data_IF_156971071139
#
_entry.id   IF_156971071139
#
_cell.length_a   1.000
_cell.length_b   1.000
_cell.length_c   1.000
_cell.angle_alpha   90.00
_cell.angle_beta   90.00
_cell.angle_gamma   90.00
#
_symmetry.space_group_name_H-M   'P 1'
#
loop_
_entity.id
_entity.type
_entity.pdbx_description
1 polymer ?
#
# COMPACT_ATOMS: atom_id res chain seq x y z
N UNK A 1 0.51 3.81 22.61
CA UNK A 1 1.61 2.59 22.46
C UNK A 1 1.55 1.61 21.46
N UNK A 2 2.58 1.50 20.42
CA UNK A 2 2.73 1.27 18.96
C UNK A 2 3.63 -0.12 19.47
N UNK A 3 2.67 -1.38 19.47
CA UNK A 3 3.32 -2.44 19.29
C UNK A 3 4.15 -2.57 17.82
N UNK A 4 5.70 -2.40 18.06
CA UNK A 4 6.88 -3.07 16.80
C UNK A 4 5.97 -4.56 16.26
N UNK A 5 5.38 -4.75 15.24
CA UNK A 5 5.23 -5.71 14.29
C UNK A 5 6.71 -5.76 13.76
N UNK A 6 7.67 -6.91 13.71
CA UNK A 6 8.81 -7.32 13.45
C UNK A 6 8.34 -7.58 11.92
N UNK A 7 9.76 -7.36 10.89
CA UNK A 7 9.22 -7.29 9.32
C UNK A 7 9.39 -9.14 9.46
N UNK A 8 8.55 -9.80 8.16
CA UNK A 8 8.22 -11.06 7.91
C UNK A 8 9.36 -11.76 7.94
N UNK A 9 9.83 -12.63 8.78
CA UNK A 9 11.33 -13.44 8.49
C UNK A 9 10.97 -13.91 7.58
N UNK A 10 11.94 -14.35 7.07
CA UNK A 10 11.93 -15.00 5.66
C UNK A 10 12.49 -16.35 5.84
N UNK A 11 11.44 -16.98 5.36
CA UNK A 11 11.29 -18.41 5.56
C UNK A 11 12.71 -19.11 5.11
N UNK A 12 13.72 -18.72 4.58
CA UNK A 12 15.34 -19.13 4.27
C UNK A 12 15.55 -20.09 5.35
N UNK A 13 15.63 -19.38 6.75
CA UNK A 13 16.19 -19.97 7.55
C UNK A 13 15.74 -21.55 8.01
N UNK A 14 14.36 -21.79 7.95
CA UNK A 14 13.23 -22.69 8.47
C UNK A 14 13.77 -23.66 7.24
N UNK A 15 13.71 -23.57 5.93
CA UNK A 15 14.25 -24.41 4.41
C UNK A 15 16.23 -25.19 4.88
N UNK A 16 16.47 -23.96 5.14
CA UNK A 16 18.20 -24.73 5.46
C UNK A 16 17.89 -25.78 6.81
N UNK A 17 17.04 -25.28 7.63
CA UNK A 17 17.03 -26.18 8.81
C UNK A 17 16.50 -27.61 8.69
N UNK A 18 15.65 -27.65 7.80
CA UNK A 18 14.74 -29.04 7.52
C UNK A 18 16.11 -29.64 6.18
N UNK A 19 16.65 -28.53 5.44
CA UNK A 19 18.01 -29.36 4.09
C UNK A 19 18.74 -29.74 5.13
N UNK A 20 19.58 -29.27 6.71
CA UNK A 20 20.42 -29.68 7.23
C UNK A 20 20.33 -30.91 7.94
N UNK A 21 18.73 -31.58 8.89
CA UNK A 21 18.29 -32.44 9.72
C UNK A 21 17.95 -33.19 8.33
N UNK A 22 17.39 -33.10 7.13
CA UNK A 22 17.33 -34.31 5.91
C UNK A 22 19.16 -34.67 5.44
N UNK A 23 19.88 -34.23 5.58
CA UNK A 23 21.49 -34.33 5.12
C UNK A 23 22.44 -34.93 6.59
N UNK A 24 21.62 -34.29 8.12
CA UNK A 24 22.91 -35.21 9.17
C UNK A 24 22.59 -36.65 9.55
N UNK A 25 21.32 -37.52 8.82
CA UNK A 25 21.90 -38.86 9.19
C UNK A 25 22.73 -39.84 8.04
N UNK A 26 22.78 -38.96 7.05
CA UNK A 26 23.84 -38.91 5.74
C UNK A 26 24.99 -38.76 5.74
N UNK A 27 25.53 -37.57 6.81
CA UNK A 27 26.74 -36.89 7.09
C UNK A 27 27.26 -37.42 7.94
N UNK A 28 25.83 -37.93 9.05
CA UNK A 28 27.30 -38.79 10.20
C UNK A 28 26.83 -40.16 10.13
N UNK A 29 26.73 -40.82 9.27
CA UNK A 29 26.54 -42.28 8.38
C UNK A 29 28.16 -42.47 7.42
N UNK A 30 28.50 -41.51 7.04
CA UNK A 30 29.76 -40.77 5.46
C UNK A 30 31.01 -40.91 6.83
N UNK A 31 30.62 -40.11 8.14
CA UNK A 31 31.91 -39.83 9.21
C UNK A 31 31.89 -41.13 9.59
N UNK A 32 31.50 -41.94 10.08
CA UNK A 32 31.59 -43.12 11.04
C UNK A 32 32.02 -44.41 10.54
N UNK A 33 31.71 -44.07 9.11
CA UNK A 33 32.00 -45.83 8.47
C UNK A 33 33.21 -45.79 7.57
N UNK A 34 34.01 -44.38 7.29
CA UNK A 34 34.83 -44.61 6.18
C UNK A 34 34.30 -45.10 4.60
N UNK A 35 33.69 -43.92 3.56
CA UNK A 35 33.14 -44.55 2.62
C UNK A 35 32.95 -45.39 1.58
N UNK A 36 33.59 -46.63 1.95
CA UNK A 36 33.96 -48.31 1.35
C UNK A 36 33.37 -49.57 1.62
N UNK A 37 32.53 -49.45 2.59
CA UNK A 37 31.61 -50.96 3.00
C UNK A 37 30.60 -50.67 3.55
N UNK A 38 29.36 -50.16 2.69
CA UNK A 38 28.25 -50.57 2.64
C UNK A 38 27.65 -51.73 1.81
N UNK A 39 26.21 -52.38 1.89
CA UNK A 39 25.54 -53.54 1.97
C UNK A 39 24.87 -52.28 1.06
N UNK A 40 24.19 -52.31 -0.67
CA UNK A 40 23.55 -52.12 -1.44
C UNK A 40 22.31 -51.59 -0.39
N UNK A 41 21.32 -52.86 0.51
CA UNK A 41 20.93 -52.17 0.79
C UNK A 41 20.35 -51.32 2.04
N UNK A 42 21.40 -50.63 3.06
CA UNK A 42 21.78 -49.80 3.69
C UNK A 42 21.69 -48.45 2.75
N UNK A 43 22.26 -48.83 1.92
CA UNK A 43 22.21 -47.19 1.33
C UNK A 43 21.31 -46.65 0.41
N UNK A 44 20.50 -47.73 -0.38
CA UNK A 44 18.76 -47.61 -0.30
C UNK A 44 17.78 -47.40 0.78
N UNK A 45 18.04 -47.83 1.80
CA UNK A 45 17.45 -47.35 2.86
C UNK A 45 17.88 -45.52 3.57
N UNK A 46 19.08 -45.18 3.74
CA UNK A 46 19.13 -44.28 4.18
C UNK A 46 18.73 -43.06 2.55
N UNK A 47 18.74 -43.39 1.32
CA UNK A 47 18.02 -42.37 0.30
C UNK A 47 16.33 -42.41 0.60
N UNK A 48 15.92 -43.29 0.78
CA UNK A 48 14.36 -43.46 1.20
C UNK A 48 14.31 -42.36 2.28
N UNK A 49 15.07 -43.09 3.41
CA UNK A 49 14.44 -41.82 5.08
C UNK A 49 15.22 -40.45 4.46
N UNK A 50 15.76 -40.14 3.49
CA UNK A 50 15.80 -38.94 3.44
C UNK A 50 15.13 -38.34 2.13
N UNK A 51 14.57 -39.04 1.46
CA UNK A 51 13.69 -38.42 0.15
C UNK A 51 11.96 -38.41 1.14
N UNK A 52 11.56 -39.34 2.44
CA UNK A 52 10.64 -38.84 2.98
C UNK A 52 10.84 -37.63 4.06
N UNK A 53 11.92 -37.34 4.33
CA UNK A 53 12.12 -35.92 5.23
C UNK A 53 11.89 -35.07 4.46
N UNK A 54 12.23 -34.98 3.30
CA UNK A 54 12.68 -33.80 2.43
C UNK A 54 11.08 -33.66 1.60
N UNK A 55 10.39 -34.53 1.33
CA UNK A 55 8.88 -34.39 0.91
C UNK A 55 8.00 -34.26 2.24
N UNK A 56 7.91 -34.89 3.15
CA UNK A 56 7.40 -33.81 4.42
C UNK A 56 7.46 -32.53 4.62
N UNK A 57 9.08 -31.92 4.77
CA UNK A 57 9.58 -30.86 5.02
C UNK A 57 8.79 -29.51 3.95
N UNK A 58 8.79 -30.31 2.57
CA UNK A 58 8.07 -29.48 1.50
C UNK A 58 6.52 -29.38 1.65
N UNK A 59 6.04 -30.67 1.88
CA UNK A 59 4.55 -31.08 2.39
C UNK A 59 4.13 -29.53 3.94
N UNK A 60 4.74 -29.61 4.79
CA UNK A 60 4.92 -29.09 5.90
C UNK A 60 4.83 -27.42 5.33
N UNK A 61 5.87 -27.23 4.85
CA UNK A 61 6.31 -25.90 3.98
C UNK A 61 5.09 -25.09 3.14
N UNK A 62 4.23 -26.11 2.35
CA UNK A 62 3.23 -25.80 1.88
C UNK A 62 2.05 -25.76 2.12
N UNK A 63 1.81 -26.52 3.73
CA UNK A 63 0.82 -26.44 4.45
C UNK A 63 0.86 -24.80 5.06
N UNK A 64 1.94 -23.97 5.81
CA UNK A 64 2.22 -23.10 6.61
C UNK A 64 1.57 -22.28 5.30
N UNK A 65 2.38 -22.09 4.06
CA UNK A 65 1.75 -21.10 2.74
C UNK A 65 0.47 -20.96 2.23
N UNK A 66 -0.16 -22.36 2.57
CA UNK A 66 -1.56 -22.09 2.34
C UNK A 66 -2.66 -21.51 3.66
N UNK A 67 -2.01 -21.67 4.70
CA UNK A 67 -2.86 -21.33 6.04
C UNK A 67 -2.36 -19.56 6.03
N UNK A 68 -1.09 -19.15 5.51
CA UNK A 68 -0.75 -17.83 5.37
C UNK A 68 -1.33 -16.70 4.07
N UNK A 69 -1.87 -18.00 3.15
CA UNK A 69 -2.58 -17.19 2.19
C UNK A 69 -4.30 -17.14 2.65
N UNK A 70 -4.64 -18.11 2.99
CA UNK A 70 -5.82 -18.28 4.00
C UNK A 70 -5.97 -16.96 5.05
N UNK A 71 -5.18 -16.77 5.91
CA UNK A 71 -5.38 -16.00 6.85
C UNK A 71 -5.41 -14.52 6.38
N UNK A 72 -4.53 -14.48 5.07
CA UNK A 72 -4.57 -12.89 4.75
C UNK A 72 -5.69 -12.82 3.94
N UNK A 73 -6.27 -13.55 3.88
CA UNK A 73 -7.50 -13.29 2.54
C UNK A 73 -8.50 -12.89 3.45
N UNK A 74 -8.96 -13.78 4.72
CA UNK A 74 -9.45 -13.40 5.69
C UNK A 74 -9.50 -11.68 6.27
N UNK A 75 -8.30 -11.66 6.48
CA UNK A 75 -7.79 -10.52 6.72
C UNK A 75 -8.72 -9.15 5.62
N UNK A 76 -8.24 -9.18 4.79
CA UNK A 76 -8.62 -8.74 3.62
C UNK A 76 -9.94 -8.53 3.19
N UNK A 77 -10.79 -9.38 3.53
CA UNK A 77 -12.07 -9.70 3.35
C UNK A 77 -12.46 -9.02 4.87
N UNK A 78 -11.93 -9.01 6.58
CA UNK A 78 -12.64 -8.07 7.13
C UNK A 78 -12.43 -6.52 7.19
N UNK A 79 -10.98 -6.18 6.25
CA UNK A 79 -10.63 -4.92 5.91
C UNK A 79 -11.57 -4.38 4.54
N UNK A 80 -11.71 -5.57 3.59
CA UNK A 80 -12.96 -4.99 2.92
C UNK A 80 -14.65 -4.99 3.16
N UNK A 81 -14.68 -5.39 4.54
CA UNK A 81 -15.95 -4.69 5.55
C UNK A 81 -15.88 -3.29 5.67
N UNK A 82 -14.62 -2.88 6.05
CA UNK A 82 -14.82 -1.50 6.99
C UNK A 82 -14.69 -0.81 5.80
N UNK A 83 -15.38 0.48 5.74
CA UNK A 83 -15.19 1.79 5.41
C UNK A 83 -14.39 2.88 5.27
N UNK A 84 -13.41 2.59 5.99
CA UNK A 84 -12.27 3.27 6.51
C UNK A 84 -10.82 2.68 6.23
N UNK A 85 -9.70 3.24 5.82
CA UNK A 85 -8.16 3.11 5.52
C UNK A 85 -7.74 3.20 7.26
N UNK A 86 -7.05 1.90 7.23
CA UNK A 86 -6.64 1.58 9.23
C UNK A 86 -5.54 2.40 9.02
N UNK A 87 -4.46 3.14 8.44
CA UNK A 87 -3.31 4.24 8.47
C UNK A 87 -3.58 5.73 8.63
N UNK A 88 -5.04 5.91 7.87
CA UNK A 88 -5.06 7.51 7.41
C UNK A 88 -6.32 7.57 8.30
N UNK A 89 -7.40 6.60 8.82
CA UNK A 89 -8.44 6.89 9.43
C UNK A 89 -9.70 7.79 8.56
N UNK A 90 -9.25 7.89 7.05
CA UNK A 90 -10.04 8.50 5.97
C UNK A 90 -11.18 7.32 5.81
N UNK A 91 -11.87 7.71 5.06
CA UNK A 91 -12.51 6.72 4.09
C UNK A 91 -11.93 5.67 3.27
N UNK A 92 -11.99 4.61 2.95
CA UNK A 92 -11.04 3.55 2.09
C UNK A 92 -11.80 4.10 0.67
N UNK A 93 -11.48 3.67 -0.60
CA UNK A 93 -11.86 2.86 -2.34
C UNK A 93 -13.45 3.02 -1.71
N UNK A 94 -14.32 1.58 -1.41
CA UNK A 94 -15.26 1.78 -0.91
C UNK A 94 -16.23 2.82 -0.50
N UNK A 95 -15.79 2.82 0.19
CA UNK A 95 -16.69 4.53 0.91
C UNK A 95 -16.23 5.90 0.43
N UNK A 96 -15.68 5.98 -0.64
CA UNK A 96 -15.81 7.27 -1.75
C UNK A 96 -16.77 6.38 -2.83
N UNK A 97 -16.65 5.11 -3.45
CA UNK A 97 -17.50 4.71 -4.46
C UNK A 97 -19.28 5.04 -4.00
N UNK A 98 -19.22 4.63 -2.68
CA UNK A 98 -20.82 4.53 -2.35
C UNK A 98 -21.24 6.06 -1.58
N UNK A 99 -20.47 7.01 -1.22
CA UNK A 99 -20.60 8.42 -0.72
C UNK A 99 -20.71 8.80 -2.22
N UNK A 100 -19.81 9.22 -3.14
CA UNK A 100 -19.65 10.01 -4.19
C UNK A 100 -21.41 9.25 -4.89
N UNK A 101 -21.61 8.34 -5.18
CA UNK A 101 -23.05 8.36 -6.30
C UNK A 101 -24.05 8.72 -5.51
N UNK A 102 -24.34 9.09 -3.94
CA UNK A 102 -25.18 9.83 -3.14
C UNK A 102 -25.26 10.98 -2.74
N UNK A 103 -23.93 11.08 -2.83
CA UNK A 103 -23.78 12.93 -3.16
C UNK A 103 -24.41 13.58 -4.79
N UNK A 104 -23.83 12.78 -5.51
CA UNK A 104 -23.94 13.27 -6.88
C UNK A 104 -25.29 13.18 -6.71
N UNK A 105 -26.57 12.44 -6.41
CA UNK A 105 -28.33 12.38 -6.68
C UNK A 105 -28.51 13.24 -5.53
N UNK A 106 -27.56 14.21 -4.48
CA UNK A 106 -28.28 14.98 -3.80
C UNK A 106 -27.68 16.23 -4.31
N UNK A 107 -26.42 16.66 -4.37
CA UNK A 107 -26.30 17.51 -5.32
C UNK A 107 -26.98 18.25 -6.72
N UNK A 108 -27.43 16.99 -7.73
CA UNK A 108 -28.34 17.46 -8.96
C UNK A 108 -29.87 17.53 -7.97
N UNK A 109 -30.58 16.77 -7.08
CA UNK A 109 -32.12 17.41 -6.28
C UNK A 109 -32.19 19.22 -5.85
N UNK A 110 -30.74 19.36 -5.46
CA UNK A 110 -30.77 20.40 -4.48
C UNK A 110 -29.53 21.93 -5.12
N UNK A 111 -29.23 21.31 -6.29
CA UNK A 111 -28.58 22.16 -7.05
C UNK A 111 -27.27 23.04 -6.87
N UNK A 112 -26.80 22.00 -5.90
CA UNK A 112 -25.40 22.23 -5.12
C UNK A 112 -24.56 22.06 -5.94
N UNK A 113 -22.96 22.82 -6.33
CA UNK A 113 -22.06 22.61 -7.02
C UNK A 113 -21.25 20.90 -5.95
N UNK A 114 -20.64 20.19 -7.00
CA UNK A 114 -20.21 19.09 -6.80
C UNK A 114 -18.29 19.22 -7.70
N UNK A 115 -17.80 19.19 -6.73
CA UNK A 115 -16.20 18.72 -7.02
C UNK A 115 -15.74 17.42 -6.47
N UNK A 116 -15.06 16.85 -6.97
CA UNK A 116 -13.75 15.61 -7.07
C UNK A 116 -12.14 16.82 -6.82
N UNK A 117 -11.40 16.82 -6.20
CA UNK A 117 -10.16 16.68 -5.68
C UNK A 117 -9.20 15.37 -5.78
N UNK A 118 -8.70 15.15 -6.57
CA UNK A 118 -7.34 14.16 -7.10
C UNK A 118 -6.40 14.36 -5.95
N UNK A 119 -5.61 13.46 -5.37
CA UNK A 119 -4.21 14.01 -4.56
C UNK A 119 -3.41 12.58 -4.86
N UNK A 120 -2.21 13.09 -5.21
CA UNK A 120 -1.08 12.27 -5.06
C UNK A 120 -0.14 12.79 -4.40
N UNK A 121 0.82 11.77 -3.50
CA UNK A 121 1.64 12.41 -2.73
C UNK A 121 2.78 12.26 -3.57
N UNK A 122 4.18 13.09 -4.26
CA UNK A 122 4.91 13.00 -4.85
C UNK A 122 5.87 12.46 -4.21
N UNK A 123 6.96 11.52 -4.63
CA UNK A 123 8.16 10.99 -3.95
C UNK A 123 7.99 10.20 -3.31
N UNK A 124 6.60 9.40 -2.62
CA UNK A 124 6.62 8.82 -1.54
C UNK A 124 7.82 7.21 -1.41
N UNK A 125 7.96 7.41 -2.75
CA UNK A 125 8.93 5.56 -2.79
C UNK A 125 10.72 6.57 -2.50
N UNK A 126 10.42 7.42 -2.85
CA UNK A 126 12.02 8.20 -2.60
C UNK A 126 12.33 8.49 -0.66
N UNK A 127 11.03 8.98 -0.44
CA UNK A 127 11.18 8.58 1.78
C UNK A 127 11.20 7.58 1.81
N UNK A 128 10.53 6.58 1.35
CA UNK A 128 10.68 5.22 1.74
C UNK A 128 11.77 4.20 1.62
N UNK A 129 12.75 4.73 0.52
CA UNK A 129 13.90 4.08 0.14
C UNK A 129 15.13 4.63 0.81
N UNK A 130 14.97 6.18 1.22
CA UNK A 130 15.82 7.13 2.06
C UNK A 130 16.00 7.16 3.67
N UNK A 131 14.53 7.18 4.14
CA UNK A 131 14.17 6.95 5.50
C UNK A 131 13.21 5.93 6.19
N UNK A 132 12.76 4.59 5.25
CA UNK A 132 12.17 3.35 5.67
C UNK A 132 10.71 3.41 5.68
N UNK A 133 9.90 2.51 5.34
CA UNK A 133 8.53 2.17 5.59
C UNK A 133 7.47 3.50 6.07
N UNK A 134 8.58 2.97 7.54
CA UNK A 134 7.42 4.09 8.58
C UNK A 134 7.66 5.82 8.13
N UNK A 135 8.39 6.10 7.93
CA UNK A 135 8.46 7.59 7.51
C UNK A 135 7.34 7.70 6.36
N UNK A 136 7.39 6.88 5.54
CA UNK A 136 6.50 6.74 4.51
C UNK A 136 4.76 7.00 4.62
N UNK A 137 4.59 5.43 5.86
CA UNK A 137 3.43 5.68 6.82
C UNK A 137 3.23 7.11 7.60
N UNK A 138 3.82 7.23 8.16
CA UNK A 138 3.99 8.71 8.69
C UNK A 138 3.72 9.98 7.65
N UNK A 139 4.28 10.68 7.03
CA UNK A 139 4.06 11.14 5.77
C UNK A 139 2.37 11.10 5.02
N UNK A 140 1.79 9.36 4.75
CA UNK A 140 0.57 9.15 4.62
C UNK A 140 -0.64 9.52 5.57
N UNK A 141 -0.23 9.63 7.22
CA UNK A 141 -0.74 9.94 8.39
C UNK A 141 -0.92 11.39 8.19
N UNK A 142 0.04 11.89 8.00
CA UNK A 142 0.21 13.44 7.91
C UNK A 142 -0.62 14.20 6.77
N UNK A 143 -0.54 13.39 5.69
CA UNK A 143 -2.12 13.89 4.46
C UNK A 143 -3.64 13.54 5.01
N UNK A 144 -3.68 12.44 5.78
CA UNK A 144 -5.09 12.57 6.43
C UNK A 144 -5.59 13.07 7.46
N UNK A 145 -4.23 13.53 8.37
CA UNK A 145 -4.77 14.67 9.22
C UNK A 145 -4.77 15.84 8.45
N UNK A 146 -4.03 16.63 8.01
CA UNK A 146 -3.84 17.68 7.01
C UNK A 146 -5.65 17.53 6.12
N UNK A 147 -6.36 16.62 5.55
CA UNK A 147 -7.47 16.37 4.77
C UNK A 147 -8.74 16.74 5.89
N UNK A 148 -8.99 15.84 6.85
CA UNK A 148 -9.66 16.05 8.24
C UNK A 148 -9.54 18.02 8.49
N UNK A 149 -8.57 18.10 8.72
CA UNK A 149 -8.28 19.44 9.26
C UNK A 149 -8.93 20.46 8.24
N UNK A 150 -8.75 20.71 6.92
CA UNK A 150 -9.07 21.26 5.72
C UNK A 150 -10.47 20.93 5.72
N UNK A 151 -11.00 20.27 5.59
CA UNK A 151 -12.01 19.65 5.50
C UNK A 151 -13.31 20.19 5.96
N UNK A 152 -14.52 20.72 5.84
CA UNK A 152 -15.49 21.03 6.31
C UNK A 152 -16.30 19.98 6.81
N UNK A 153 -16.90 19.96 8.04
CA UNK A 153 -17.42 19.27 8.67
C UNK A 153 -19.21 19.00 7.80
N UNK A 154 -19.24 17.62 7.29
CA UNK A 154 -20.58 17.81 6.64
C UNK A 154 -20.68 17.78 5.34
N UNK A 155 -19.96 18.55 4.66
CA UNK A 155 -19.79 19.47 3.48
C UNK A 155 -18.64 18.42 2.35
N UNK A 156 -17.71 18.57 3.07
CA UNK A 156 -16.16 17.95 2.45
C UNK A 156 -15.81 16.30 3.11
N UNK A 157 -15.36 15.55 2.16
CA UNK A 157 -15.27 14.17 2.70
C UNK A 157 -13.83 13.62 2.23
N UNK A 158 -12.70 13.21 2.71
CA UNK A 158 -11.52 12.74 2.37
C UNK A 158 -11.41 10.66 2.50
N UNK A 159 -10.49 10.71 1.55
CA UNK A 159 -10.79 8.94 1.34
C UNK A 159 -9.30 8.67 0.44
N UNK A 160 -8.83 7.62 1.13
CA UNK A 160 -7.47 7.21 0.63
C UNK A 160 -8.29 6.04 -0.27
N UNK A 161 -8.04 5.78 -1.72
CA UNK A 161 -8.16 5.20 -2.89
C UNK A 161 -6.83 4.09 -3.47
N UNK A 162 -5.72 4.66 -2.99
CA UNK A 162 -4.81 3.44 -3.22
C UNK A 162 -3.46 3.79 -2.26
N UNK A 163 -2.36 3.56 -2.86
CA UNK A 163 -1.43 3.62 -1.77
C UNK A 163 -0.68 5.02 -1.00
N UNK A 164 -0.50 5.96 -2.31
CA UNK A 164 -0.36 7.70 -2.34
C UNK A 164 -1.44 8.19 -2.79
N UNK A 165 -2.40 7.63 -3.32
CA UNK A 165 -2.95 8.68 -3.99
C UNK A 165 -4.78 8.57 -2.93
N UNK A 166 -5.21 9.66 -2.95
CA UNK A 166 -6.39 10.29 -2.05
C UNK A 166 -7.63 10.74 -2.57
N UNK A 167 -8.58 11.01 -2.64
CA UNK A 167 -9.83 11.68 -3.32
C UNK A 167 -10.91 12.51 -2.53
N UNK A 168 -10.98 13.64 -2.51
CA UNK A 168 -11.97 14.26 -1.66
C UNK A 168 -13.33 14.76 -2.95
N UNK A 169 -14.53 14.66 -1.62
CA UNK A 169 -16.19 14.95 -2.64
C UNK A 169 -15.79 15.94 -1.73
N UNK A 170 -15.92 17.82 -2.16
CA UNK A 170 -16.08 18.84 -2.46
C UNK A 170 -17.20 19.20 -2.66
N UNK A 171 -18.04 19.88 -1.79
CA UNK A 171 -19.76 20.43 -1.83
C UNK A 171 -18.92 22.27 -2.57
N UNK A 172 -18.44 22.01 -3.51
CA UNK A 172 -18.31 23.60 -4.14
C UNK A 172 -17.78 23.64 -5.90
N UNK A 173 -18.37 24.62 -6.02
CA UNK A 173 -17.64 24.86 -7.32
C UNK A 173 -16.21 24.77 -7.50
N UNK A 174 -15.77 24.35 -8.52
CA UNK A 174 -14.35 24.42 -9.26
C UNK A 174 -13.24 25.41 -8.36
N UNK A 175 -13.52 26.37 -8.26
CA UNK A 175 -12.89 27.19 -7.51
C UNK A 175 -12.61 27.34 -6.35
N UNK A 176 -14.20 26.81 -5.37
CA UNK A 176 -13.85 26.61 -4.17
C UNK A 176 -13.10 25.13 -3.70
N UNK A 177 -13.00 24.13 -4.76
CA UNK A 177 -12.38 23.10 -4.61
C UNK A 177 -10.80 23.13 -4.78
N UNK A 178 -10.23 24.25 -5.55
CA UNK A 178 -8.90 24.84 -6.09
C UNK A 178 -8.67 25.33 -4.88
N UNK A 179 -9.34 26.38 -4.24
CA UNK A 179 -8.84 27.12 -3.07
C UNK A 179 -8.49 25.83 -1.76
N UNK A 180 -9.02 24.94 -1.73
CA UNK A 180 -9.16 23.83 -0.63
C UNK A 180 -7.94 23.32 -0.94
N UNK A 181 -7.56 22.73 -2.00
CA UNK A 181 -6.43 21.93 -3.29
C UNK A 181 -5.46 22.95 -2.29
N UNK A 182 -4.96 24.28 -2.72
CA UNK A 182 -3.71 25.08 -2.36
C UNK A 182 -3.69 24.51 -0.85
N UNK A 183 -5.10 24.89 -0.33
CA UNK A 183 -5.08 25.03 1.60
C UNK A 183 -4.15 23.43 2.45
N UNK A 184 -4.66 22.42 1.19
CA UNK A 184 -4.38 21.37 1.62
C UNK A 184 -2.90 20.94 1.16
N UNK A 185 -2.17 21.83 0.25
CA UNK A 185 -0.90 21.83 -0.15
C UNK A 185 -0.18 22.52 1.15
N UNK A 186 -0.59 23.30 1.21
CA UNK A 186 -0.06 24.02 2.16
C UNK A 186 0.56 23.59 3.58
N UNK A 187 -0.76 23.07 4.03
CA UNK A 187 -0.85 22.50 5.09
C UNK A 187 -0.22 21.41 5.37
N UNK A 188 0.20 20.65 4.35
CA UNK A 188 0.47 19.38 4.49
C UNK A 188 2.22 19.31 4.11
N UNK A 189 2.59 20.27 3.45
CA UNK A 189 4.07 20.62 2.94
C UNK A 189 4.94 20.86 4.40
N UNK A 190 4.03 22.18 5.38
CA UNK A 190 4.79 22.33 6.52
C UNK A 190 4.55 21.30 7.86
N UNK A 191 3.31 19.94 7.62
CA UNK A 191 3.86 19.15 8.56
C UNK A 191 4.74 18.02 8.03
N UNK A 192 4.95 18.08 6.87
CA UNK A 192 5.58 16.54 6.63
C UNK A 192 7.33 16.67 6.94
N UNK A 193 8.35 15.97 7.32
CA UNK A 193 9.26 16.28 7.76
C UNK A 193 10.25 16.38 7.02
N UNK A 194 9.97 15.53 5.81
CA UNK A 194 10.70 15.54 4.39
C UNK A 194 10.00 16.86 3.88
N UNK A 195 9.39 17.69 3.61
CA UNK A 195 8.93 18.66 2.48
C UNK A 195 8.25 18.07 1.62
N UNK A 196 7.36 16.68 1.61
CA UNK A 196 6.57 16.63 0.79
C UNK A 196 5.57 17.07 0.24
N UNK A 197 5.33 17.07 -1.26
CA UNK A 197 4.58 18.03 -2.30
C UNK A 197 3.27 16.78 -2.69
N UNK A 198 2.52 17.80 -3.32
CA UNK A 198 1.31 17.09 -4.08
C UNK A 198 0.84 17.30 -4.96
N UNK A 199 0.59 16.33 -5.99
CA UNK A 199 0.03 16.71 -7.20
C UNK A 199 -1.52 16.33 -6.83
N UNK A 200 -1.92 17.62 -7.71
CA UNK A 200 -3.50 17.48 -7.65
C UNK A 200 -4.31 18.23 -8.52
N UNK A 201 -5.66 17.23 -8.96
CA UNK A 201 -6.84 17.47 -10.00
C UNK A 201 -7.80 17.53 -9.46
N UNK A 202 -8.68 18.66 -9.94
CA UNK A 202 -9.95 19.15 -9.90
C UNK A 202 -10.72 19.51 -10.98
N UNK A 203 -11.75 18.36 -10.62
CA UNK A 203 -13.03 18.60 -12.00
C UNK A 203 -14.23 18.91 -11.18
N UNK A 204 -15.14 19.53 -11.58
CA UNK A 204 -16.44 19.99 -10.90
C UNK A 204 -17.34 19.21 -11.60
N UNK A 205 -18.72 18.47 -10.88
CA UNK A 205 -19.50 17.92 -11.76
C UNK A 205 -20.40 18.65 -12.74
N UNK A 206 -20.59 18.08 -13.90
CA UNK A 206 -21.14 19.06 -14.56
C UNK A 206 -22.80 18.50 -15.15
N UNK A 207 -23.31 17.50 -13.88
CA UNK A 207 -24.16 16.72 -14.06
C UNK A 207 -24.85 15.52 -14.81
N UNK A 208 -23.40 15.48 -15.90
CA UNK A 208 -23.83 14.64 -16.85
C UNK A 208 -22.96 13.35 -16.55
N UNK A 209 -21.70 13.89 -16.09
CA UNK A 209 -21.00 12.69 -16.08
C UNK A 209 -21.26 11.33 -15.06
N UNK A 210 -20.99 10.20 -15.07
CA UNK A 210 -20.98 9.09 -14.17
C UNK A 210 -19.68 9.22 -13.19
N UNK A 211 -20.46 8.46 -11.72
CA UNK A 211 -19.09 8.60 -10.45
C UNK A 211 -17.55 7.96 -10.94
N UNK A 212 -17.56 6.92 -12.05
CA UNK A 212 -16.71 6.29 -12.85
C UNK A 212 -16.08 7.07 -13.96
N UNK A 213 -16.59 8.21 -14.64
CA UNK A 213 -15.98 9.31 -15.48
C UNK A 213 -15.37 10.42 -14.99
N UNK A 214 -16.53 10.90 -13.64
CA UNK A 214 -15.77 12.22 -13.00
C UNK A 214 -14.66 11.70 -12.67
N UNK A 215 -14.01 10.00 -11.32
CA UNK A 215 -13.16 9.93 -11.18
C UNK A 215 -12.10 9.68 -11.69
N UNK A 216 -12.16 9.38 -12.96
CA UNK A 216 -11.29 9.17 -14.48
C UNK A 216 -10.59 10.95 -14.70
N UNK A 217 -11.93 11.73 -14.59
CA UNK A 217 -11.56 12.77 -15.28
C UNK A 217 -10.58 13.25 -14.33
N UNK A 218 -10.78 13.63 -12.99
CA UNK A 218 -9.55 13.70 -11.48
C UNK A 218 -8.29 13.65 -11.86
N UNK A 219 -8.40 12.30 -11.69
CA UNK A 219 -7.28 11.57 -11.75
C UNK A 219 -6.09 11.75 -13.07
N UNK A 220 -6.81 11.73 -13.91
CA UNK A 220 -6.16 12.80 -16.11
C UNK A 220 -5.76 13.96 -15.32
N UNK A 221 -6.36 14.74 -15.15
CA UNK A 221 -5.63 16.52 -14.30
C UNK A 221 -4.88 16.24 -13.33
N UNK A 222 -4.72 15.80 -12.26
CA UNK A 222 -3.60 14.98 -11.07
C UNK A 222 -2.62 14.67 -11.93
N UNK A 223 -2.74 13.60 -12.73
CA UNK A 223 -1.60 12.95 -13.39
C UNK A 223 -0.72 14.52 -14.43
N UNK A 224 -1.41 15.11 -15.54
CA UNK A 224 -1.05 16.06 -15.98
C UNK A 224 0.01 17.12 -14.99
N UNK A 225 -0.89 17.78 -13.98
CA UNK A 225 -0.32 18.79 -13.20
C UNK A 225 1.09 17.46 -12.60
N UNK A 226 0.94 16.68 -12.55
CA UNK A 226 2.48 15.93 -11.83
C UNK A 226 3.35 16.11 -12.95
N UNK A 227 3.18 15.64 -14.18
CA UNK A 227 4.20 15.62 -15.28
C UNK A 227 4.42 17.20 -15.20
N UNK A 228 3.84 18.11 -15.31
CA UNK A 228 4.16 19.90 -15.38
C UNK A 228 5.35 20.48 -14.31
N UNK A 229 4.92 19.77 -13.05
CA UNK A 229 5.89 19.85 -11.77
C UNK A 229 7.24 19.53 -11.99
N UNK A 230 6.94 18.18 -12.62
CA UNK A 230 8.71 17.11 -13.12
C UNK A 230 9.23 18.21 -13.74
N UNK A 231 8.60 18.63 -14.76
CA UNK A 231 9.49 19.06 -16.12
C UNK A 231 9.74 20.32 -15.91
N UNK A 232 9.25 21.38 -14.66
CA UNK A 232 9.34 22.69 -14.20
C UNK A 232 10.89 22.37 -12.56
N UNK A 233 11.56 21.29 -12.72
CA UNK A 233 12.37 21.10 -11.41
C UNK A 233 14.01 21.28 -12.23
N UNK A 234 14.85 21.73 -12.43
CA UNK A 234 15.88 21.95 -13.02
C UNK A 234 16.36 20.53 -12.34
N UNK A 235 16.89 19.60 -12.65
CA UNK A 235 17.72 18.54 -12.33
C UNK A 235 19.11 19.46 -12.18
N UNK A 236 19.62 19.60 -10.66
CA UNK A 236 20.83 19.55 -10.51
C UNK A 236 21.58 18.24 -10.69
N UNK A 237 22.50 18.83 -11.35
CA UNK A 237 23.51 17.95 -11.63
C UNK A 237 24.43 17.75 -10.74
N UNK A 238 24.97 16.70 -9.67
CA UNK A 238 25.66 16.96 -9.22
C UNK A 238 27.10 16.62 -9.78
N UNK A 239 27.63 17.28 -10.07
CA UNK A 239 29.21 17.51 -10.78
C UNK A 239 29.70 19.01 -10.10
N UNK A 240 30.99 18.69 -9.74
CA UNK A 240 31.92 19.65 -9.58
C UNK A 240 32.36 19.94 -7.98
N UNK A 241 32.77 19.22 -6.71
CA UNK A 241 33.85 19.02 -6.22
C UNK A 241 34.51 17.97 -5.34
#
# INVERSE_FOLDING_TARGET
>A
MSRNEPPPRSSAPLLLGVLLLALLPWASQVLATGALSRSPRETWTSIAASAVAIAFGVWILVLLRRERATNARHLADLEALTLSDPLTGLGNRRALERELARTMLRSRRLDHPLSLLFLDVNELKLVNDRFGHAAGDDTLRALGATLRQCSRDGADSGYRVGGDEFVLIVLADRDGAERLARRIQDGFHVRTPHQSRLSSGVVEWDGALSASELLNAADRRMYQSKHMSRASTPVSDPETD
#
